data_IF_197939268795
#
_entry.id   IF_197939268795
#
_cell.length_a   1.000
_cell.length_b   1.000
_cell.length_c   1.000
_cell.angle_alpha   90.00
_cell.angle_beta   90.00
_cell.angle_gamma   90.00
#
_symmetry.space_group_name_H-M   'P 1'
#
loop_
_entity.id
_entity.type
_entity.pdbx_description
1 polymer ?
#
# COMPACT_ATOMS: atom_id res chain seq x y z
N UNK A 1 -7.49 8.77 -9.73
CA UNK A 1 -5.98 8.52 -10.15
C UNK A 1 -5.10 8.92 -9.80
N UNK A 2 -4.01 7.62 -8.61
CA UNK A 2 -3.28 8.61 -7.48
C UNK A 2 -2.18 9.31 -8.65
N UNK A 3 -1.75 10.18 -8.34
CA UNK A 3 -1.06 10.97 -9.02
C UNK A 3 0.46 10.87 -8.33
N UNK A 4 1.46 11.37 -8.76
CA UNK A 4 3.09 11.44 -8.26
C UNK A 4 3.06 11.91 -6.75
N UNK A 5 2.39 12.88 -6.42
CA UNK A 5 1.97 14.07 -5.08
C UNK A 5 1.91 12.68 -3.95
N UNK A 6 0.85 12.74 -4.19
CA UNK A 6 0.03 11.40 -3.29
C UNK A 6 0.30 10.32 -3.12
N UNK A 7 0.98 10.07 -4.54
CA UNK A 7 2.19 8.33 -4.28
C UNK A 7 3.26 8.33 -3.27
N UNK A 8 3.73 9.74 -3.05
CA UNK A 8 4.80 9.94 -2.32
C UNK A 8 4.46 9.57 -0.62
N UNK A 9 3.56 10.33 -0.94
CA UNK A 9 2.44 10.55 0.62
C UNK A 9 2.05 9.23 1.37
N UNK A 10 1.78 8.44 0.69
CA UNK A 10 1.31 7.04 0.48
C UNK A 10 2.44 5.97 1.03
N UNK A 11 3.96 6.47 0.33
CA UNK A 11 4.91 5.99 0.84
C UNK A 11 5.17 5.98 1.79
N UNK A 12 5.14 7.29 2.40
CA UNK A 12 5.26 7.66 3.61
C UNK A 12 4.62 6.95 4.22
N UNK A 13 3.31 7.03 4.47
CA UNK A 13 2.46 5.97 5.93
C UNK A 13 3.34 5.01 5.43
N UNK A 14 3.25 4.32 4.67
CA UNK A 14 3.95 2.66 4.34
C UNK A 14 5.07 2.73 5.22
N UNK A 15 6.09 3.41 5.33
CA UNK A 15 7.20 3.51 5.75
C UNK A 15 7.10 4.20 7.59
N UNK A 16 5.74 4.82 7.31
CA UNK A 16 5.86 5.05 8.99
C UNK A 16 5.58 3.37 9.46
N UNK A 17 4.55 3.00 9.24
CA UNK A 17 3.90 1.74 9.53
C UNK A 17 5.49 0.44 9.63
N UNK A 18 6.51 0.99 9.42
CA UNK A 18 7.92 0.16 9.16
C UNK A 18 7.28 -1.25 8.73
N UNK A 19 6.62 -1.56 7.45
CA UNK A 19 6.23 -2.28 6.80
C UNK A 19 7.12 -2.77 5.13
N UNK A 20 8.01 -1.95 5.02
CA UNK A 20 8.97 -1.71 4.13
C UNK A 20 10.32 -1.51 4.60
N UNK A 21 11.32 -1.98 4.31
CA UNK A 21 12.68 -1.84 4.67
C UNK A 21 13.37 -1.03 3.72
N UNK A 22 12.77 -1.12 2.10
CA UNK A 22 13.15 -0.35 0.79
C UNK A 22 11.32 0.27 0.37
N UNK A 23 11.49 1.48 -0.39
CA UNK A 23 10.81 2.06 -0.91
C UNK A 23 10.80 2.06 -2.02
N UNK A 24 10.89 1.68 -2.99
CA UNK A 24 11.11 1.41 -4.55
C UNK A 24 9.94 1.10 -4.73
N UNK A 25 8.89 1.74 -5.36
CA UNK A 25 7.71 1.63 -6.34
C UNK A 25 7.64 0.78 -6.94
N UNK A 26 7.29 -0.47 -6.66
CA UNK A 26 7.52 -1.54 -8.34
C UNK A 26 6.19 -1.31 -9.26
N UNK A 27 6.02 -1.27 -10.38
CA UNK A 27 5.09 -2.01 -11.29
C UNK A 27 4.21 -3.24 -10.86
N UNK A 28 2.90 -3.02 -10.94
CA UNK A 28 2.58 -4.19 -10.78
C UNK A 28 2.36 -5.43 -11.63
N UNK A 29 2.99 -6.98 -11.15
CA UNK A 29 3.19 -7.92 -11.59
C UNK A 29 2.48 -8.68 -11.24
N UNK A 30 1.32 -9.66 -11.61
CA UNK A 30 0.64 -10.71 -11.44
C UNK A 30 1.47 -12.03 -10.30
N UNK A 31 2.82 -12.42 -10.92
CA UNK A 31 3.20 -13.02 -10.42
C UNK A 31 4.21 -12.82 -9.14
N UNK A 32 3.89 -11.43 -8.28
CA UNK A 32 4.08 -10.91 -7.01
C UNK A 32 2.99 -10.43 -6.35
N UNK A 33 1.85 -10.37 -7.00
CA UNK A 33 0.30 -10.38 -6.37
C UNK A 33 0.47 -10.07 -4.69
N UNK A 34 1.47 -11.59 -4.22
CA UNK A 34 1.48 -11.61 -2.71
C UNK A 34 2.61 -11.56 -2.49
N UNK A 35 3.34 -10.69 -2.93
CA UNK A 35 4.89 -10.27 -2.64
C UNK A 35 4.87 -9.41 -1.35
N UNK A 36 5.45 -9.69 -0.42
CA UNK A 36 5.47 -8.97 1.15
C UNK A 36 6.70 -7.70 0.88
N UNK A 37 6.55 -6.76 1.77
CA UNK A 37 7.68 -5.73 1.70
C UNK A 37 8.27 -5.50 0.72
N UNK A 38 7.37 -4.67 -0.07
CA UNK A 38 7.07 -4.25 -1.71
C UNK A 38 6.40 -3.53 -2.09
N UNK A 39 6.22 -1.92 -2.61
CA UNK A 39 5.17 -1.40 -2.75
C UNK A 39 5.04 -1.62 -4.44
N UNK A 40 3.86 -1.61 -4.40
CA UNK A 40 3.11 -2.16 -5.77
C UNK A 40 2.48 -0.93 -5.87
N UNK A 41 2.26 -0.52 -7.16
CA UNK A 41 1.48 0.23 -8.14
C UNK A 41 1.18 -0.22 -9.48
N UNK A 42 -0.74 -0.24 -9.49
CA UNK A 42 -1.20 -0.90 -10.29
C UNK A 42 -1.59 0.03 -11.32
N UNK A 43 -1.85 -0.34 -12.54
CA UNK A 43 -2.63 0.75 -13.36
C UNK A 43 -1.53 1.92 -13.84
N UNK A 44 -0.43 1.50 -13.70
CA UNK A 44 0.92 3.01 -13.57
C UNK A 44 0.22 3.16 -15.54
N UNK A 45 0.17 4.93 -15.55
CA UNK A 45 0.44 5.69 -17.40
C UNK A 45 1.88 6.61 -16.87
N UNK A 46 1.44 6.99 -18.37
CA UNK A 46 3.06 7.85 -18.79
C UNK A 46 3.05 8.59 -17.46
N UNK A 47 2.26 9.34 -17.16
CA UNK A 47 2.65 10.43 -16.50
C UNK A 47 2.46 9.68 -14.80
N UNK A 48 3.30 9.05 -14.66
CA UNK A 48 3.22 8.38 -13.31
C UNK A 48 2.45 8.12 -12.27
N UNK A 49 0.82 8.36 -12.82
CA UNK A 49 -0.01 8.24 -12.03
C UNK A 49 -0.44 6.52 -12.07
N UNK A 50 -1.45 6.48 -10.99
CA UNK A 50 -1.43 4.80 -11.00
C UNK A 50 -3.59 4.87 -10.38
N UNK A 51 -3.30 3.45 -10.69
CA UNK A 51 -5.34 3.35 -10.16
C UNK A 51 -5.35 2.97 -8.57
N UNK A 52 -3.70 2.31 -8.18
CA UNK A 52 -4.11 1.21 -6.94
C UNK A 52 -2.65 1.59 -6.30
N UNK A 53 -2.69 1.96 -5.28
CA UNK A 53 -0.68 1.57 -4.99
C UNK A 53 -1.44 0.81 -3.10
N UNK A 54 -0.44 -0.13 -2.88
CA UNK A 54 -0.64 -1.25 -1.92
C UNK A 54 0.61 -1.81 -1.32
N UNK A 55 0.78 -2.25 -0.19
CA UNK A 55 1.69 -3.11 0.28
C UNK A 55 1.02 -4.39 0.80
N UNK A 56 1.60 -5.55 0.96
CA UNK A 56 1.65 -6.51 1.88
C UNK A 56 2.46 -7.17 2.63
N UNK A 57 1.60 -6.84 3.64
CA UNK A 57 2.08 -7.75 5.36
C UNK A 57 2.04 -9.14 5.72
N UNK A 58 2.82 -9.76 6.01
CA UNK A 58 2.48 -10.67 6.78
C UNK A 58 1.64 -10.47 8.16
N UNK A 59 0.62 -11.37 7.88
CA UNK A 59 -0.42 -11.43 9.11
C UNK A 59 -0.38 -11.48 10.41
N UNK A 60 0.89 -11.96 10.59
CA UNK A 60 1.23 -12.02 12.02
C UNK A 60 2.29 -10.93 12.62
N UNK A 61 2.38 -10.28 11.49
CA UNK A 61 2.90 -8.94 11.76
C UNK A 61 2.37 -7.87 12.13
N UNK A 62 1.23 -7.80 11.93
CA UNK A 62 0.19 -6.49 11.63
C UNK A 62 -0.34 -6.51 12.94
N UNK A 63 0.02 -5.65 13.72
CA UNK A 63 -0.56 -5.47 15.04
C UNK A 63 -1.02 -4.12 15.32
N UNK A 64 -2.12 -4.16 16.40
CA UNK A 64 -2.63 -3.25 16.83
C UNK A 64 -2.70 -1.82 16.29
N UNK A 65 -1.41 -1.50 16.77
CA UNK A 65 -0.75 -0.01 16.57
C UNK A 65 -0.79 0.38 14.91
N UNK A 66 -0.52 -0.70 14.28
CA UNK A 66 -0.61 -0.46 12.52
C UNK A 66 -1.98 0.06 12.47
N UNK A 67 -2.54 -0.18 12.96
CA UNK A 67 -4.67 0.00 12.32
C UNK A 67 -4.39 1.08 13.23
N UNK A 68 -4.00 1.43 14.22
CA UNK A 68 -4.02 2.90 14.95
C UNK A 68 -3.12 4.17 14.09
N UNK A 69 -1.70 3.85 13.38
CA UNK A 69 -0.81 4.47 12.56
C UNK A 69 -2.07 4.58 11.36
N UNK A 70 -2.92 3.82 10.75
CA UNK A 70 -3.38 3.84 9.21
C UNK A 70 -4.29 4.32 10.14
N UNK A 71 -5.19 4.46 10.04
CA UNK A 71 -6.69 5.37 10.27
C UNK A 71 -6.45 6.81 11.09
N UNK A 72 -4.96 7.53 11.79
CA UNK A 72 -4.80 8.21 11.86
C UNK A 72 -4.36 9.21 11.01
N UNK A 73 -3.39 8.20 9.87
CA UNK A 73 -2.43 9.28 8.57
C UNK A 73 -3.36 8.94 7.74
N UNK A 74 -4.06 8.11 7.07
CA UNK A 74 -5.15 7.78 5.51
C UNK A 74 -6.05 9.06 5.55
N UNK A 75 -6.62 9.44 6.63
CA UNK A 75 -7.58 10.89 6.85
C UNK A 75 -7.08 12.00 5.32
N UNK A 76 -5.86 12.28 5.66
CA UNK A 76 -5.31 13.49 4.67
C UNK A 76 -5.79 13.29 3.20
N UNK A 77 -5.43 11.67 2.71
CA UNK A 77 -5.20 11.09 1.97
C UNK A 77 -6.57 10.93 0.74
N UNK A 78 -6.56 12.05 -0.20
CA UNK A 78 -7.92 12.02 -0.86
C UNK A 78 -8.67 10.57 -2.30
N UNK A 79 -8.18 9.75 -1.46
CA UNK A 79 -8.69 8.08 -2.16
C UNK A 79 -8.83 7.04 -1.18
N UNK A 80 -9.47 6.05 -1.99
CA UNK A 80 -10.08 5.31 -0.75
C UNK A 80 -8.88 4.34 -0.28
N UNK A 81 -8.58 4.07 1.16
CA UNK A 81 -7.84 3.37 1.96
C UNK A 81 -8.49 2.30 1.96
N UNK A 82 -7.83 1.29 1.83
CA UNK A 82 -8.04 -0.45 2.27
C UNK A 82 -7.05 -0.84 2.87
N UNK A 83 -7.89 -1.77 3.69
CA UNK A 83 -7.13 -3.03 4.47
C UNK A 83 -7.88 -4.37 3.95
N UNK A 84 -7.49 -5.22 3.51
CA UNK A 84 -7.94 -6.77 3.02
C UNK A 84 -6.90 -8.09 3.34
N UNK A 85 -7.63 -8.91 3.90
CA UNK A 85 -7.09 -10.13 4.41
C UNK A 85 -7.08 -11.35 3.12
N UNK A 86 -5.83 -11.95 3.47
CA UNK A 86 -5.80 -12.75 2.41
C UNK A 86 -5.60 -14.20 3.20
N UNK A 87 -6.25 -14.60 3.58
CA UNK A 87 -5.83 -15.65 4.49
C UNK A 87 -4.92 -16.90 3.95
N UNK A 88 -5.37 -17.60 3.25
CA UNK A 88 -4.80 -18.51 2.28
C UNK A 88 -3.01 -18.14 2.05
N UNK A 89 -2.91 -17.26 1.92
CA UNK A 89 -1.62 -16.28 1.92
C UNK A 89 -1.06 -16.10 2.85
N UNK A 90 -1.56 -15.75 4.33
CA UNK A 90 -1.09 -15.42 4.76
C UNK A 90 -1.07 -13.75 5.05
N UNK A 91 -1.48 -13.10 4.75
CA UNK A 91 -1.21 -11.66 4.49
C UNK A 91 -1.90 -10.85 4.76
N UNK A 92 -1.92 -9.63 5.14
CA UNK A 92 -2.50 -8.16 5.24
C UNK A 92 -2.36 -7.55 3.54
N UNK A 93 -2.82 -7.02 3.21
CA UNK A 93 -2.90 -5.81 1.74
C UNK A 93 -3.06 -4.76 2.65
N UNK A 94 -2.56 -3.31 2.68
CA UNK A 94 -2.88 -1.88 2.95
C UNK A 94 -2.95 -1.51 1.65
N UNK A 95 -3.43 -0.31 1.43
CA UNK A 95 -3.09 0.80 -0.31
C UNK A 95 -4.52 1.63 0.12
N UNK A 96 -4.27 1.95 -1.21
CA UNK A 96 -5.22 3.18 -1.63
C UNK A 96 -5.47 2.83 -3.06
N UNK A 97 -6.56 3.27 -3.79
CA UNK A 97 -7.28 2.63 -5.03
C UNK A 97 -8.08 4.02 -5.20
N UNK A 98 -8.24 4.38 -6.44
CA UNK A 98 -9.66 5.36 -6.87
C UNK A 98 -10.86 5.03 -6.45
N UNK A 99 -11.93 5.75 -6.48
CA UNK A 99 -12.97 5.37 -5.85
C UNK A 99 -14.02 4.77 -7.03
#
# INVERSE_FOLDING_TARGET
>A
MIDFSTRNKTESIFKHLQITTSTTVQAYDPLQEYRVNCVFAKGIKNDFSCSEIYVNVMAEKWRAWHFKTWEKRTKEIPYVSYIQHFKEQGIIRVGFRDK
#
